data_IF_817157419463
#
_entry.id   IF_817157419463
#
_cell.length_a   1.000
_cell.length_b   1.000
_cell.length_c   1.000
_cell.angle_alpha   90.00
_cell.angle_beta   90.00
_cell.angle_gamma   90.00
#
_symmetry.space_group_name_H-M   'P 1'
#
loop_
_entity.id
_entity.type
_entity.pdbx_description
1 polymer ?
#
# COMPACT_ATOMS: atom_id res chain seq x y z
N UNK A 1 -7.38 7.29 -5.82
CA UNK A 1 -7.54 5.53 -5.38
C UNK A 1 -8.78 4.70 -6.69
N UNK A 2 -8.62 5.45 -8.37
CA UNK A 2 -9.48 5.30 -9.07
C UNK A 2 -9.76 4.10 -9.83
N UNK A 3 -10.76 3.05 -9.28
CA UNK A 3 -10.70 1.50 -9.41
C UNK A 3 -11.21 1.39 -11.03
N UNK A 4 -10.76 0.36 -11.72
CA UNK A 4 -11.41 -0.01 -12.46
C UNK A 4 -12.18 -1.57 -12.11
N UNK A 5 -13.56 -1.05 -12.35
CA UNK A 5 -14.10 -2.10 -11.81
C UNK A 5 -14.47 -3.67 -13.23
N UNK A 6 -14.39 -4.27 -13.16
CA UNK A 6 -15.41 -5.76 -13.82
C UNK A 6 -16.05 -7.09 -13.18
N UNK A 7 -16.79 -7.27 -14.16
CA UNK A 7 -17.28 -8.01 -13.76
C UNK A 7 -16.71 -9.47 -14.57
N UNK A 8 -16.98 -10.40 -14.02
CA UNK A 8 -16.47 -12.23 -14.40
C UNK A 8 -17.91 -12.84 -14.52
N UNK A 9 -17.97 -13.53 -15.74
CA UNK A 9 -18.83 -15.00 -16.00
C UNK A 9 -17.91 -16.00 -16.49
N UNK A 10 -18.53 -17.23 -16.55
CA UNK A 10 -17.99 -18.28 -16.85
C UNK A 10 -16.99 -18.21 -18.66
N UNK A 11 -17.69 -17.26 -19.28
CA UNK A 11 -16.87 -17.11 -20.47
C UNK A 11 -16.54 -15.38 -20.94
N UNK A 12 -16.93 -14.45 -20.42
CA UNK A 12 -16.27 -13.35 -20.45
C UNK A 12 -16.11 -11.94 -19.25
N UNK A 13 -15.46 -11.16 -19.43
CA UNK A 13 -15.50 -9.94 -18.48
C UNK A 13 -15.78 -9.00 -19.04
N UNK A 14 -15.96 -8.30 -18.20
CA UNK A 14 -17.03 -7.15 -18.62
C UNK A 14 -16.50 -5.73 -17.82
N UNK A 15 -15.96 -4.63 -18.41
CA UNK A 15 -16.18 -3.28 -17.90
C UNK A 15 -17.42 -2.96 -17.40
N UNK A 16 -17.31 -2.27 -15.86
CA UNK A 16 -18.17 -1.70 -15.37
C UNK A 16 -18.47 -0.63 -15.24
N UNK A 17 -17.40 -0.01 -14.23
CA UNK A 17 -17.46 1.32 -14.23
C UNK A 17 -16.09 1.41 -13.85
N UNK A 18 -15.52 3.09 -13.66
CA UNK A 18 -14.22 3.67 -13.14
C UNK A 18 -14.79 4.35 -11.85
N UNK A 19 -14.16 4.06 -10.86
CA UNK A 19 -15.16 4.75 -9.79
C UNK A 19 -13.45 5.57 -8.65
N UNK A 20 -13.77 6.58 -8.02
CA UNK A 20 -13.46 6.64 -7.30
C UNK A 20 -13.06 6.17 -5.90
N UNK A 21 -12.74 5.15 -5.61
CA UNK A 21 -12.84 4.39 -4.08
C UNK A 21 -12.73 5.72 -2.86
N UNK A 22 -12.29 6.91 -2.77
CA UNK A 22 -11.67 7.56 -1.58
C UNK A 22 -12.98 8.19 -1.36
N UNK A 23 -13.34 9.16 -2.40
CA UNK A 23 -14.83 9.68 -2.98
C UNK A 23 -16.32 9.08 -2.03
N UNK A 24 -16.47 7.23 -2.85
CA UNK A 24 -17.70 6.65 -2.71
C UNK A 24 -17.80 5.57 -1.58
N UNK A 25 -18.52 5.25 -0.66
CA UNK A 25 -18.69 4.21 -0.05
C UNK A 25 -19.28 2.98 -0.83
N UNK A 26 -18.92 1.96 -0.08
CA UNK A 26 -19.11 0.14 -0.66
C UNK A 26 -20.89 0.20 -0.78
N UNK A 27 -21.50 0.89 0.07
CA UNK A 27 -22.88 0.86 -0.02
C UNK A 27 -23.15 1.27 -1.58
N UNK A 28 -22.52 2.73 -1.30
CA UNK A 28 -23.05 3.29 -2.84
C UNK A 28 -22.54 3.00 -4.14
N UNK A 29 -21.89 2.29 -4.06
CA UNK A 29 -21.31 1.43 -5.00
C UNK A 29 -22.02 0.37 -5.69
N UNK A 30 -22.20 -0.72 -4.10
CA UNK A 30 -22.86 -1.64 -4.44
C UNK A 30 -24.64 -1.09 -5.23
N UNK A 31 -25.14 -0.41 -4.41
CA UNK A 31 -26.73 0.33 -5.08
C UNK A 31 -26.31 0.28 -6.10
N UNK A 32 -25.45 1.07 -6.76
CA UNK A 32 -25.11 1.80 -8.45
C UNK A 32 -25.12 0.23 -9.29
N UNK A 33 -24.48 -0.67 -8.81
CA UNK A 33 -24.20 -1.72 -9.61
C UNK A 33 -26.08 -2.67 -9.70
N UNK A 34 -26.64 -2.64 -8.56
CA UNK A 34 -27.60 -3.67 -8.21
C UNK A 34 -28.78 -3.28 -8.95
N UNK A 35 -28.94 -1.42 -8.98
CA UNK A 35 -29.44 -0.61 -10.07
C UNK A 35 -29.45 -0.98 -11.80
N UNK A 36 -28.58 -1.88 -11.78
CA UNK A 36 -28.45 -2.23 -13.20
C UNK A 36 -28.25 -3.64 -13.86
N UNK A 37 -29.20 -4.48 -12.50
CA UNK A 37 -29.44 -5.94 -12.35
C UNK A 37 -27.84 -6.55 -12.41
N UNK A 38 -27.22 -6.15 -11.41
CA UNK A 38 -25.72 -6.96 -11.70
C UNK A 38 -25.49 -7.06 -10.01
N UNK A 39 -25.11 -8.37 -9.63
CA UNK A 39 -24.67 -8.61 -8.05
C UNK A 39 -23.55 -8.21 -7.91
N UNK A 40 -23.18 -7.52 -6.78
CA UNK A 40 -22.15 -7.05 -6.07
C UNK A 40 -20.70 -8.38 -6.05
N UNK A 41 -21.03 -9.40 -5.97
CA UNK A 41 -20.58 -10.80 -5.68
C UNK A 41 -19.27 -10.82 -6.77
N UNK A 42 -19.76 -10.67 -7.93
CA UNK A 42 -19.35 -11.07 -9.31
C UNK A 42 -18.11 -9.89 -9.45
N UNK A 43 -18.13 -8.54 -8.55
CA UNK A 43 -17.31 -7.42 -9.21
C UNK A 43 -16.52 -7.61 -8.67
N UNK A 44 -15.22 -7.47 -9.50
CA UNK A 44 -13.59 -7.43 -9.32
C UNK A 44 -12.97 -6.08 -9.38
N UNK A 45 -12.24 -5.41 -8.84
CA UNK A 45 -11.22 -4.51 -9.21
C UNK A 45 -10.23 -4.96 -9.33
N UNK A 46 -10.19 -4.69 -10.63
CA UNK A 46 -8.80 -5.16 -11.75
C UNK A 46 -7.83 -4.21 -11.87
N UNK A 47 -7.75 -3.10 -11.68
CA UNK A 47 -6.75 -2.07 -11.18
C UNK A 47 -6.72 -0.39 -10.43
N UNK A 48 -5.78 -0.06 -10.35
CA UNK A 48 -5.91 1.60 -9.82
C UNK A 48 -5.54 2.34 -11.03
N UNK A 49 -6.53 2.93 -11.90
CA UNK A 49 -6.30 3.84 -13.40
C UNK A 49 -5.00 4.80 -12.48
N UNK A 50 -4.98 5.99 -11.96
CA UNK A 50 -4.38 6.99 -11.33
C UNK A 50 -3.04 6.12 -10.39
N UNK A 51 -3.34 5.06 -10.21
CA UNK A 51 -1.89 4.73 -9.36
C UNK A 51 -1.13 4.23 -10.62
N UNK A 52 -1.78 3.14 -11.79
CA UNK A 52 -1.10 2.74 -12.88
C UNK A 52 -0.67 1.24 -12.21
N UNK A 53 -1.43 0.41 -11.29
CA UNK A 53 -1.68 -0.73 -10.66
C UNK A 53 -1.88 -1.78 -11.31
N UNK A 54 -2.21 -2.68 -11.70
CA UNK A 54 -3.02 -3.92 -12.13
C UNK A 54 -2.63 -4.69 -10.65
N UNK A 55 -4.02 -5.52 -10.24
CA UNK A 55 -4.61 -5.87 -9.20
C UNK A 55 -5.88 -6.42 -9.53
N UNK A 56 -5.89 -7.96 -9.23
CA UNK A 56 -6.96 -8.42 -8.84
C UNK A 56 -7.67 -8.08 -7.00
N UNK A 57 -9.01 -7.69 -6.97
CA UNK A 57 -8.96 -7.58 -5.28
C UNK A 57 -11.01 -8.05 -5.81
N UNK A 58 -11.40 -8.68 -4.52
CA UNK A 58 -12.58 -8.41 -4.38
C UNK A 58 -13.01 -6.99 -3.84
N UNK A 59 -14.73 -6.05 -4.14
CA UNK A 59 -14.51 -4.81 -3.60
C UNK A 59 -14.63 -5.01 -2.10
N UNK A 60 -14.84 -5.89 -1.36
CA UNK A 60 -14.44 -5.74 0.17
C UNK A 60 -13.40 -5.44 0.18
N UNK A 61 -12.05 -6.04 -0.23
CA UNK A 61 -10.74 -5.74 -0.28
C UNK A 61 -10.38 -5.10 -0.72
N UNK A 62 -10.68 -4.41 -1.78
CA UNK A 62 -10.31 -3.01 -2.11
C UNK A 62 -10.78 -1.75 -1.04
N UNK A 63 -12.14 -1.95 -0.54
CA UNK A 63 -12.27 -1.07 0.67
C UNK A 63 -11.26 -1.33 2.31
N UNK A 64 -11.38 -2.81 2.83
CA UNK A 64 -10.26 -2.53 3.30
C UNK A 64 -9.01 -2.20 3.10
N UNK A 65 -8.61 -1.83 1.66
CA UNK A 65 -7.26 -0.95 1.84
C UNK A 65 -7.40 0.68 1.89
N UNK A 66 -8.58 1.11 1.04
CA UNK A 66 -9.38 2.41 1.50
C UNK A 66 -9.14 2.97 3.45
N UNK A 67 -9.73 1.60 3.93
CA UNK A 67 -9.90 1.93 5.34
C UNK A 67 -8.49 1.81 6.00
N UNK A 68 -7.32 0.72 5.65
CA UNK A 68 -6.33 1.04 5.68
C UNK A 68 -5.48 2.60 5.62
N UNK A 69 -5.71 2.74 4.52
CA UNK A 69 -5.12 4.39 4.46
C UNK A 69 -5.38 5.32 5.33
N UNK A 70 -6.99 5.37 5.06
CA UNK A 70 -7.30 6.00 6.26
C UNK A 70 -6.74 6.12 7.72
N UNK A 71 -7.22 5.21 8.40
CA UNK A 71 -6.79 5.02 9.64
C UNK A 71 -5.03 4.50 9.85
N UNK A 72 -4.39 3.95 9.03
CA UNK A 72 -3.08 3.68 9.61
C UNK A 72 -2.28 4.35 8.68
N UNK A 73 -2.09 5.38 7.56
CA UNK A 73 -1.57 5.91 6.54
C UNK A 73 -1.75 7.22 6.76
N UNK A 74 -2.48 7.78 7.65
CA UNK A 74 -2.70 9.26 7.92
C UNK A 74 -3.11 9.85 6.44
N UNK A 75 -3.82 9.34 5.24
CA UNK A 75 -4.49 9.49 4.39
C UNK A 75 -3.77 9.38 3.17
N UNK A 76 -2.45 9.01 3.27
CA UNK A 76 -1.52 8.91 2.43
C UNK A 76 -1.61 7.79 1.71
N UNK A 77 -2.21 7.54 0.34
CA UNK A 77 -2.51 6.94 -0.62
C UNK A 77 -0.88 6.64 -1.32
N UNK A 78 0.26 7.14 -1.08
CA UNK A 78 1.28 6.79 -1.94
C UNK A 78 2.13 5.76 -1.30
N UNK A 79 2.19 5.61 0.14
CA UNK A 79 2.65 4.54 1.00
C UNK A 79 2.18 3.15 0.47
N UNK A 80 1.17 3.13 0.37
CA UNK A 80 0.06 1.78 -0.61
C UNK A 80 0.51 1.60 -1.92
N UNK A 81 -0.20 2.47 -2.79
CA UNK A 81 0.58 2.85 -4.36
C UNK A 81 2.00 1.89 -4.62
N UNK A 82 3.11 2.48 -3.63
CA UNK A 82 4.27 2.49 -4.08
C UNK A 82 4.51 0.71 -3.30
N UNK A 83 3.69 0.31 -2.27
CA UNK A 83 3.82 -0.84 -1.99
C UNK A 83 3.17 -2.31 -2.96
N UNK A 84 2.16 -1.51 -3.52
CA UNK A 84 1.67 -2.14 -4.77
C UNK A 84 2.41 -2.57 -5.91
N UNK A 85 3.03 -1.75 -6.62
CA UNK A 85 3.73 -1.50 -7.59
C UNK A 85 4.65 -2.43 -7.22
N UNK A 86 5.37 -2.82 -5.93
CA UNK A 86 6.43 -3.46 -5.39
C UNK A 86 6.03 -4.96 -5.17
N UNK A 87 4.98 -4.84 -6.04
CA UNK A 87 3.81 -6.64 -5.93
C UNK A 87 4.10 -7.43 -4.55
N UNK A 88 3.64 -6.07 -3.32
CA UNK A 88 3.31 -6.82 -2.08
C UNK A 88 2.13 -7.10 -2.15
N UNK A 89 1.93 -8.51 -1.52
CA UNK A 89 0.89 -9.22 -1.16
C UNK A 89 -0.22 -8.02 0.17
N UNK A 90 -1.78 -8.07 -0.67
CA UNK A 90 -2.36 -7.12 -0.21
C UNK A 90 -2.53 -7.09 1.45
N UNK A 91 -2.43 -8.55 2.10
CA UNK A 91 -2.57 -9.38 3.46
C UNK A 91 -1.32 -8.62 4.49
N UNK A 92 -0.35 -8.74 3.60
CA UNK A 92 1.15 -8.25 4.10
C UNK A 92 1.04 -6.71 4.43
N UNK A 93 0.61 -5.86 3.20
CA UNK A 93 0.32 -4.66 3.52
C UNK A 93 -0.69 -4.38 4.98
N UNK A 94 -1.91 -4.66 4.53
CA UNK A 94 -2.90 -4.57 5.58
C UNK A 94 -2.38 -5.46 6.97
N UNK A 95 -1.63 -6.33 7.28
CA UNK A 95 -0.99 -6.96 8.51
C UNK A 95 0.23 -5.55 8.90
N UNK A 96 0.93 -4.76 8.23
CA UNK A 96 1.86 -3.91 8.52
C UNK A 96 1.76 -2.90 8.86
N UNK A 97 1.96 -2.92 10.29
CA UNK A 97 2.15 -1.08 10.37
C UNK A 97 3.49 -0.31 10.02
N UNK A 98 2.94 0.49 9.34
CA UNK A 98 4.58 1.81 8.55
C UNK A 98 3.86 2.89 9.83
N UNK A 99 5.71 3.04 10.50
CA UNK A 99 5.32 4.63 11.05
C UNK A 99 5.79 5.71 9.85
N UNK A 100 5.46 6.61 9.81
CA UNK A 100 5.91 8.16 9.22
C UNK A 100 7.22 8.63 10.13
N UNK A 101 7.93 9.12 9.45
CA UNK A 101 9.60 9.42 9.89
C UNK A 101 9.37 10.74 9.49
N UNK A 102 9.05 11.74 8.86
CA UNK A 102 9.14 12.64 7.80
C UNK A 102 10.26 12.71 7.05
N UNK A 103 11.35 13.65 7.21
CA UNK A 103 12.26 13.55 6.18
C UNK A 103 13.42 13.76 6.44
N UNK A 104 14.57 13.40 5.53
CA UNK A 104 16.17 13.24 5.77
C UNK A 104 16.63 12.13 6.50
N UNK A 105 18.03 11.87 6.16
CA UNK A 105 18.46 10.85 6.75
C UNK A 105 18.55 10.46 8.27
N UNK A 106 18.83 11.12 8.84
CA UNK A 106 19.06 11.39 10.34
C UNK A 106 18.12 10.96 10.70
N UNK A 107 16.40 11.26 10.71
CA UNK A 107 15.66 10.57 11.25
C UNK A 107 15.01 9.06 10.81
N UNK A 108 15.41 8.87 9.85
CA UNK A 108 15.37 7.74 8.97
C UNK A 108 16.29 6.69 9.82
N UNK A 109 17.29 7.58 9.93
CA UNK A 109 18.82 6.49 10.68
C UNK A 109 18.12 6.20 12.08
N UNK A 110 17.65 7.32 13.46
CA UNK A 110 17.64 7.77 14.37
C UNK A 110 16.63 6.14 15.10
N UNK A 111 15.38 6.26 13.73
CA UNK A 111 14.38 5.81 13.77
C UNK A 111 14.86 3.80 13.45
N UNK A 112 15.90 3.83 12.49
CA UNK A 112 15.63 2.54 12.02
C UNK A 112 16.67 1.95 13.02
N UNK A 113 17.62 2.53 13.77
CA UNK A 113 18.73 2.15 14.49
C UNK A 113 17.51 2.37 16.33
N UNK A 114 16.54 2.62 16.54
CA UNK A 114 15.95 2.90 17.76
C UNK A 114 16.04 1.35 18.04
N UNK A 115 16.33 1.43 19.26
CA UNK A 115 16.65 -0.06 20.23
C UNK A 115 17.67 -1.30 19.69
N UNK A 116 18.48 -0.99 18.68
CA UNK A 116 19.57 -1.66 18.41
C UNK A 116 20.60 -1.26 19.45
N UNK A 117 21.49 -2.26 19.71
CA UNK A 117 22.86 -2.07 20.26
C UNK A 117 23.55 -1.70 19.79
N UNK A 118 24.81 -0.95 19.72
CA UNK A 118 25.85 -0.48 19.39
C UNK A 118 26.73 -1.49 18.38
N UNK A 119 26.77 -2.54 18.61
CA UNK A 119 27.51 -3.00 18.15
C UNK A 119 26.24 -3.89 16.62
N UNK A 120 25.32 -4.03 16.88
CA UNK A 120 24.44 -4.18 15.95
C UNK A 120 24.46 -3.12 14.56
N UNK A 121 24.83 -1.80 15.12
CA UNK A 121 24.92 -0.52 14.61
C UNK A 121 25.83 -0.49 13.58
N UNK A 122 27.15 -0.53 14.41
CA UNK A 122 28.39 -0.85 13.53
C UNK A 122 28.74 -2.09 12.42
N UNK A 123 27.60 -3.27 12.65
CA UNK A 123 27.81 -4.36 11.55
C UNK A 123 26.91 -4.17 10.96
N UNK A 124 25.63 -3.10 10.75
CA UNK A 124 25.32 -2.27 9.69
C UNK A 124 25.98 -1.35 8.99
N UNK A 125 26.52 -0.65 9.12
CA UNK A 125 26.85 0.29 9.07
C UNK A 125 28.68 -0.06 8.05
N UNK A 126 29.21 -1.35 8.95
CA UNK A 126 30.56 -1.91 8.45
C UNK A 126 30.37 -2.80 6.62
N UNK A 127 28.84 -3.23 7.28
CA UNK A 127 28.11 -3.73 5.63
C UNK A 127 27.65 -3.51 4.74
N UNK A 128 26.98 -1.95 5.12
CA UNK A 128 26.42 -1.16 3.99
C UNK A 128 26.95 0.17 3.95
N UNK A 129 28.31 0.58 4.33
CA UNK A 129 28.84 1.57 4.20
C UNK A 129 27.94 2.78 4.60
N UNK A 130 27.74 4.41 3.58
CA UNK A 130 27.31 5.12 3.89
C UNK A 130 25.64 5.07 4.58
N UNK A 131 25.27 6.61 5.23
CA UNK A 131 23.59 6.53 4.91
C UNK A 131 22.63 6.38 4.15
N UNK A 132 23.42 6.78 2.81
CA UNK A 132 22.58 6.69 1.85
C UNK A 132 22.40 5.33 1.47
N UNK A 133 23.43 4.52 1.62
CA UNK A 133 23.51 3.49 1.02
C UNK A 133 23.10 2.23 2.04
N UNK A 134 22.62 2.85 3.21
CA UNK A 134 21.96 2.05 4.33
C UNK A 134 20.65 1.81 4.06
N UNK A 135 20.37 3.65 3.24
CA UNK A 135 18.59 4.17 3.50
C UNK A 135 18.34 3.12 2.10
N UNK A 136 19.20 3.23 0.97
CA UNK A 136 18.47 2.46 0.21
C UNK A 136 18.79 1.09 -0.14
N UNK A 137 19.14 0.39 0.79
CA UNK A 137 19.17 -0.92 1.21
C UNK A 137 17.70 -1.37 1.71
N UNK A 138 17.68 -0.65 2.66
CA UNK A 138 16.37 -0.72 3.11
C UNK A 138 15.32 -0.88 2.18
N UNK A 139 15.22 0.51 1.84
CA UNK A 139 14.38 0.90 0.49
C UNK A 139 14.01 0.16 -0.76
N UNK A 140 15.14 -1.09 -0.10
CA UNK A 140 15.14 -1.80 -1.89
C UNK A 140 14.06 -3.22 -1.26
N UNK A 141 14.27 -3.19 -0.29
CA UNK A 141 13.71 -4.43 0.95
C UNK A 141 12.28 -4.10 1.43
N UNK A 142 11.84 -2.70 1.00
CA UNK A 142 10.61 -2.28 1.36
C UNK A 142 10.57 -1.98 2.65
N UNK A 143 11.48 -2.62 3.42
CA UNK A 143 11.59 -1.63 5.20
C UNK A 143 11.28 0.04 5.66
N UNK A 144 11.78 0.77 4.18
CA UNK A 144 11.66 1.83 4.51
C UNK A 144 10.88 2.36 3.00
N UNK A 145 9.67 3.17 2.72
CA UNK A 145 9.01 3.60 1.70
C UNK A 145 9.19 5.28 1.69
N UNK A 146 9.69 6.01 0.61
CA UNK A 146 9.27 7.00 0.31
C UNK A 146 8.09 7.48 -0.37
N UNK A 147 7.64 8.19 0.29
CA UNK A 147 6.35 8.91 -0.51
C UNK A 147 6.62 10.14 -0.28
N UNK A 148 5.79 11.26 -1.40
CA UNK A 148 5.87 12.70 -1.49
C UNK A 148 6.06 13.78 -0.19
N UNK A 149 4.85 12.62 0.94
CA UNK A 149 4.81 13.46 2.01
C UNK A 149 5.88 13.14 2.80
N UNK A 150 7.28 12.16 2.85
CA UNK A 150 8.08 12.11 3.39
C UNK A 150 8.20 10.36 3.49
N UNK A 151 9.02 9.69 4.97
CA UNK A 151 9.39 8.62 4.86
C UNK A 151 8.69 7.81 5.61
N UNK A 152 8.38 6.38 5.11
CA UNK A 152 7.78 5.55 5.89
C UNK A 152 8.90 4.54 6.62
N UNK A 153 8.26 3.79 7.65
CA UNK A 153 9.96 2.87 8.06
C UNK A 153 8.52 1.64 8.95
N UNK A 154 8.79 0.70 8.02
CA UNK A 154 8.04 -0.95 8.44
C UNK A 154 8.57 -1.38 9.99
N UNK A 155 7.40 -1.51 10.81
CA UNK A 155 8.01 -1.63 12.02
C UNK A 155 8.20 -3.06 12.62
N UNK A 156 8.07 -3.90 11.07
CA UNK A 156 8.07 -5.59 11.11
C UNK A 156 9.57 -6.03 10.59
N UNK A 157 10.15 -6.34 12.13
CA UNK A 157 11.15 -7.06 12.21
C UNK A 157 10.98 -8.10 11.81
N UNK A 158 11.68 -8.44 10.33
CA UNK A 158 12.39 -10.16 10.80
C UNK A 158 13.23 -10.19 11.18
N UNK A 159 12.90 -10.99 11.98
CA UNK A 159 13.99 -11.52 13.15
C UNK A 159 15.56 -12.22 12.54
#
# INVERSE_FOLDING_TARGET
MIAILRSYSDFSSQHLATVDLMRYSQNQICQSIENHNMTSENVQVVSFDDWQVSIILSLKQAYQLKSYILHHCNGDENLVKELLKKHWPLESILARRFEFVGEGDLNILTKLFENRSARNIALIVHSMGNASEIIAKFMRIGKIIATPQGFYISKYQEE
#
